data_IF_326278246121
#
_entry.id   IF_326278246121
#
_cell.length_a   1.000
_cell.length_b   1.000
_cell.length_c   1.000
_cell.angle_alpha   90.00
_cell.angle_beta   90.00
_cell.angle_gamma   90.00
#
_symmetry.space_group_name_H-M   'P 1'
#
loop_
_entity.id
_entity.type
_entity.pdbx_description
1 polymer ?
#
# COMPACT_ATOMS: atom_id res chain seq x y z
N UNK A 1 -27.06 -9.91 -30.06
CA UNK A 1 -25.89 -8.90 -29.99
C UNK A 1 -26.65 -8.02 -28.38
N UNK A 2 -25.81 -8.41 -27.23
CA UNK A 2 -25.99 -8.16 -26.16
C UNK A 2 -25.16 -6.80 -26.08
N UNK A 3 -25.76 -6.09 -25.99
CA UNK A 3 -25.18 -4.45 -25.46
C UNK A 3 -24.84 -3.97 -24.14
N UNK A 4 -24.61 -4.82 -23.20
CA UNK A 4 -24.44 -4.87 -22.00
C UNK A 4 -23.03 -4.31 -21.34
N UNK A 5 -21.74 -4.44 -21.77
CA UNK A 5 -20.70 -3.83 -21.85
C UNK A 5 -20.50 -2.35 -22.17
N UNK A 6 -20.36 -1.68 -21.27
CA UNK A 6 -20.33 0.09 -21.66
C UNK A 6 -18.59 0.50 -21.61
N UNK A 7 -17.82 -0.06 -20.81
CA UNK A 7 -16.34 0.53 -21.01
C UNK A 7 -15.67 -1.42 -20.53
N UNK A 8 -14.44 -0.55 -20.51
CA UNK A 8 -13.00 -1.77 -19.60
C UNK A 8 -13.55 -2.12 -18.43
N UNK A 9 -13.73 -1.04 -17.35
CA UNK A 9 -13.78 -0.94 -16.20
C UNK A 9 -14.70 -1.80 -15.68
N UNK A 10 -15.99 -1.77 -16.43
CA UNK A 10 -17.18 -2.50 -16.29
C UNK A 10 -16.75 -3.98 -16.51
N UNK A 11 -16.12 -4.48 -17.61
CA UNK A 11 -15.40 -5.75 -17.91
C UNK A 11 -14.30 -6.55 -16.55
N UNK A 12 -13.88 -5.53 -16.02
CA UNK A 12 -13.03 -5.83 -15.24
C UNK A 12 -13.56 -6.11 -13.62
N UNK A 13 -15.01 -5.12 -13.40
CA UNK A 13 -15.88 -5.25 -12.24
C UNK A 13 -16.50 -6.49 -12.24
N UNK A 14 -16.92 -6.79 -13.53
CA UNK A 14 -18.25 -7.85 -13.53
C UNK A 14 -17.05 -9.35 -13.47
N UNK A 15 -15.82 -9.30 -13.59
CA UNK A 15 -15.00 -10.44 -13.40
C UNK A 15 -15.33 -11.47 -14.76
N UNK A 16 -15.56 -10.72 -15.89
CA UNK A 16 -15.93 -11.89 -16.95
C UNK A 16 -14.65 -11.81 -17.65
N UNK A 17 -13.73 -12.75 -17.79
CA UNK A 17 -12.47 -13.14 -18.51
C UNK A 17 -13.11 -14.46 -19.23
N UNK A 18 -13.43 -14.46 -20.14
CA UNK A 18 -13.38 -15.66 -21.03
C UNK A 18 -12.58 -16.67 -21.59
N UNK A 19 -11.43 -16.65 -20.21
CA UNK A 19 -10.52 -17.52 -20.32
C UNK A 19 -10.67 -18.95 -19.72
N UNK A 20 -9.74 -19.68 -20.48
CA UNK A 20 -10.06 -21.13 -19.67
C UNK A 20 -10.26 -20.95 -17.96
N UNK A 21 -11.19 -22.06 -17.64
CA UNK A 21 -11.57 -22.10 -16.14
C UNK A 21 -10.44 -22.12 -15.03
N UNK A 22 -10.77 -20.82 -14.53
CA UNK A 22 -9.30 -21.38 -13.65
C UNK A 22 -9.61 -22.05 -12.22
N UNK A 23 -8.30 -22.91 -12.18
CA UNK A 23 -8.44 -23.82 -11.20
C UNK A 23 -8.80 -22.97 -9.51
N UNK A 24 -9.97 -23.69 -9.41
CA UNK A 24 -10.92 -23.00 -7.73
C UNK A 24 -9.99 -23.70 -6.70
N UNK A 25 -8.72 -23.13 -6.47
CA UNK A 25 -8.58 -23.25 -5.24
C UNK A 25 -6.65 -24.10 -4.87
N UNK A 26 -6.49 -24.23 -3.75
CA UNK A 26 -4.72 -24.31 -2.75
C UNK A 26 -4.24 -25.46 -3.43
N UNK A 27 -3.75 -24.33 -4.48
CA UNK A 27 -2.10 -24.70 -4.47
C UNK A 27 -0.94 -23.86 -4.03
N UNK A 28 0.05 -23.61 -3.96
CA UNK A 28 0.94 -23.64 -3.59
C UNK A 28 1.19 -21.75 -4.09
N UNK A 29 1.52 -20.82 -3.54
CA UNK A 29 1.65 -19.70 -4.34
C UNK A 29 2.65 -18.95 -4.40
N UNK A 30 3.52 -17.74 -5.19
CA UNK A 30 4.54 -17.08 -5.58
C UNK A 30 4.13 -15.72 -4.81
N UNK A 31 4.56 -15.54 -3.73
CA UNK A 31 4.96 -13.79 -3.34
C UNK A 31 6.19 -13.57 -3.77
N UNK A 32 5.97 -12.34 -4.67
CA UNK A 32 7.03 -11.35 -5.29
C UNK A 32 6.75 -10.12 -4.28
N UNK A 33 8.27 -9.76 -4.73
CA UNK A 33 8.36 -8.33 -3.93
C UNK A 33 9.11 -7.98 -5.61
N UNK A 34 9.87 -6.70 -6.12
CA UNK A 34 10.20 -5.46 -7.21
C UNK A 34 10.13 -4.83 -6.76
N UNK A 35 11.22 -3.80 -7.07
CA UNK A 35 11.31 -2.25 -7.01
C UNK A 35 11.48 -1.87 -8.35
N UNK A 36 10.88 -1.07 -9.21
CA UNK A 36 11.10 -0.32 -10.70
C UNK A 36 10.88 1.13 -10.13
N UNK A 37 11.26 1.61 -11.58
CA UNK A 37 11.47 3.42 -11.91
C UNK A 37 10.71 3.40 -13.70
N UNK A 38 10.76 4.74 -14.07
CA UNK A 38 10.71 5.05 -15.58
C UNK A 38 11.94 3.97 -16.38
N UNK A 39 13.04 3.99 -15.81
CA UNK A 39 13.82 3.11 -16.33
C UNK A 39 14.04 1.62 -16.48
N UNK A 40 12.94 1.21 -15.38
CA UNK A 40 12.76 0.09 -16.13
C UNK A 40 12.29 -0.72 -14.59
N UNK A 41 12.39 -2.47 -14.01
CA UNK A 41 12.61 -3.07 -12.80
C UNK A 41 14.12 -3.07 -13.02
N UNK A 42 14.44 -2.73 -11.53
CA UNK A 42 15.48 -2.53 -11.06
C UNK A 42 16.60 -4.00 -10.95
N UNK A 43 17.75 -4.43 -11.93
CA UNK A 43 18.44 -5.90 -12.04
C UNK A 43 18.71 -6.21 -10.57
N UNK A 44 18.39 -7.82 -10.44
CA UNK A 44 18.54 -8.22 -9.55
C UNK A 44 17.76 -7.73 -7.94
N UNK A 45 16.73 -7.28 -8.47
CA UNK A 45 15.76 -6.87 -7.53
C UNK A 45 14.41 -7.39 -7.23
N UNK A 46 14.37 -8.40 -7.94
CA UNK A 46 13.18 -9.38 -7.95
C UNK A 46 13.20 -10.55 -6.48
N UNK A 47 12.63 -10.79 -5.76
CA UNK A 47 12.03 -11.74 -4.74
C UNK A 47 11.06 -12.70 -5.38
N UNK A 48 11.55 -13.55 -5.24
CA UNK A 48 10.04 -14.67 -5.68
C UNK A 48 10.38 -15.88 -4.24
N UNK A 49 9.20 -15.75 -3.48
CA UNK A 49 9.34 -16.81 -2.02
C UNK A 49 8.06 -18.04 -2.68
N UNK A 50 8.57 -19.03 -2.64
CA UNK A 50 6.77 -19.95 -2.50
C UNK A 50 6.44 -19.97 -1.32
N UNK A 51 4.97 -20.45 -1.54
CA UNK A 51 3.94 -20.71 0.26
C UNK A 51 4.66 -22.53 0.61
N UNK A 52 4.72 -21.70 1.70
CA UNK A 52 5.07 -23.38 2.57
C UNK A 52 3.83 -23.82 3.54
N UNK A 53 3.03 -23.25 3.22
CA UNK A 53 1.57 -23.65 3.40
C UNK A 53 0.37 -23.16 2.50
N UNK A 54 -0.57 -24.24 2.04
CA UNK A 54 -1.44 -23.99 1.42
C UNK A 54 -3.12 -23.24 1.71
N UNK A 55 -2.22 -22.36 3.25
CA UNK A 55 -2.89 -21.11 3.94
C UNK A 55 -3.19 -20.11 2.84
N UNK A 56 -4.66 -19.27 3.07
CA UNK A 56 -5.20 -17.86 2.51
C UNK A 56 -4.40 -16.99 3.22
N UNK A 57 -3.46 -17.52 3.97
CA UNK A 57 -2.35 -16.39 4.96
C UNK A 57 -1.19 -16.12 4.39
N UNK A 58 -0.91 -15.24 3.82
CA UNK A 58 0.44 -14.77 3.21
C UNK A 58 1.51 -14.20 3.94
N UNK A 59 1.14 -13.49 5.60
CA UNK A 59 1.51 -12.98 6.03
C UNK A 59 2.73 -13.86 6.89
N UNK A 60 3.27 -15.46 7.15
CA UNK A 60 4.19 -15.94 7.74
C UNK A 60 5.52 -16.10 6.92
N UNK A 61 4.94 -15.61 5.63
CA UNK A 61 6.28 -15.92 4.63
C UNK A 61 7.22 -14.79 4.10
N UNK A 62 6.56 -13.58 3.68
CA UNK A 62 7.09 -12.29 3.88
C UNK A 62 6.46 -11.18 4.85
N UNK A 63 7.74 -11.09 5.76
CA UNK A 63 7.92 -10.55 7.15
C UNK A 63 8.36 -9.64 7.29
N UNK A 64 8.27 -8.72 8.24
CA UNK A 64 9.84 -7.34 8.71
C UNK A 64 10.75 -8.15 8.52
N UNK A 65 11.50 -9.42 8.85
CA UNK A 65 12.77 -9.50 8.53
C UNK A 65 13.09 -9.88 7.14
N UNK A 66 12.37 -10.22 6.72
CA UNK A 66 12.54 -10.82 4.90
C UNK A 66 12.90 -9.78 4.10
N UNK A 67 11.53 -8.62 4.38
CA UNK A 67 11.45 -7.61 3.71
C UNK A 67 12.93 -6.61 4.09
N UNK A 68 13.20 -6.59 5.03
CA UNK A 68 14.13 -5.23 5.79
C UNK A 68 15.54 -6.27 5.18
N UNK A 69 15.86 -7.69 5.37
CA UNK A 69 17.13 -7.78 4.42
C UNK A 69 17.28 -7.83 3.02
N UNK A 70 15.98 -8.17 2.31
CA UNK A 70 15.97 -7.89 0.59
C UNK A 70 15.79 -6.13 0.56
N UNK A 71 14.85 -5.19 1.63
CA UNK A 71 15.25 -3.38 1.21
C UNK A 71 17.15 -3.43 1.54
N UNK A 72 17.50 -4.01 2.24
CA UNK A 72 19.22 -3.81 2.46
C UNK A 72 19.99 -4.23 1.23
N UNK A 73 19.53 -5.57 0.64
CA UNK A 73 20.13 -5.34 -0.36
C UNK A 73 20.13 -4.72 -2.02
N UNK A 74 18.68 -4.11 -1.96
CA UNK A 74 18.38 -3.31 -3.08
C UNK A 74 18.97 -1.93 -3.00
N UNK A 75 19.05 -1.26 -2.17
CA UNK A 75 19.41 0.04 -1.85
C UNK A 75 20.62 0.42 -2.07
N UNK A 76 21.67 -0.28 -2.71
CA UNK A 76 23.28 -0.08 -2.97
C UNK A 76 22.80 -0.31 -4.56
N UNK A 77 21.68 -0.59 -5.14
CA UNK A 77 21.44 -0.87 -6.47
C UNK A 77 20.62 0.36 -7.42
N UNK A 78 20.21 1.14 -6.01
CA UNK A 78 19.37 2.37 -6.63
C UNK A 78 20.09 3.60 -6.90
N UNK A 79 19.73 4.64 -7.22
CA UNK A 79 20.01 5.91 -7.56
C UNK A 79 20.40 6.57 -6.73
N UNK A 80 21.18 7.28 -6.16
CA UNK A 80 21.68 8.83 -5.12
C UNK A 80 20.64 9.18 -5.46
N UNK A 81 19.69 9.92 -3.90
CA UNK A 81 18.89 11.03 -4.09
C UNK A 81 17.97 10.51 -4.47
N UNK A 82 17.00 8.76 -4.31
CA UNK A 82 15.72 8.36 -4.53
C UNK A 82 14.71 8.87 -4.05
N UNK A 83 13.15 8.72 -4.09
CA UNK A 83 12.66 8.54 -3.36
C UNK A 83 11.93 7.47 -3.32
N UNK A 84 11.77 6.52 -2.45
CA UNK A 84 11.29 5.20 -2.43
C UNK A 84 9.63 5.29 -2.08
N UNK A 85 8.96 4.89 -3.40
CA UNK A 85 7.29 4.83 -2.97
C UNK A 85 6.83 3.53 -2.60
N UNK A 86 6.39 3.48 -1.68
CA UNK A 86 5.75 2.37 -0.66
C UNK A 86 4.11 1.88 -0.80
N UNK A 87 3.13 0.94 -0.68
CA UNK A 87 2.17 1.03 0.17
C UNK A 87 2.53 0.68 1.59
N UNK A 88 1.19 0.71 2.14
CA UNK A 88 1.23 0.60 3.61
C UNK A 88 1.19 -1.14 4.29
N UNK A 89 1.87 -2.12 4.03
CA UNK A 89 1.70 -3.32 4.22
C UNK A 89 2.40 -3.55 5.35
N UNK A 90 1.97 -3.60 6.48
CA UNK A 90 2.28 -4.26 8.05
C UNK A 90 3.98 -4.23 7.46
N UNK A 91 4.33 -5.24 6.90
CA UNK A 91 5.64 -5.41 7.15
C UNK A 91 6.84 -4.19 6.51
N UNK A 92 6.04 -3.20 5.72
CA UNK A 92 7.02 -1.91 5.10
C UNK A 92 6.63 -1.23 6.84
N UNK A 93 5.89 -1.20 7.87
CA UNK A 93 5.78 -0.44 8.73
C UNK A 93 6.35 -0.66 10.46
N UNK A 94 7.56 -1.91 10.04
CA UNK A 94 8.36 -2.26 11.47
C UNK A 94 8.68 -1.25 11.69
N UNK A 95 8.60 -0.44 13.54
CA UNK A 95 8.61 0.07 13.98
C UNK A 95 10.10 0.06 14.58
N UNK A 96 11.37 1.09 14.26
CA UNK A 96 12.63 1.22 15.31
C UNK A 96 12.36 0.95 16.70
N UNK A 97 11.50 1.49 17.33
CA UNK A 97 11.09 1.58 18.61
C UNK A 97 9.57 1.63 19.06
N UNK A 98 8.96 0.85 19.76
CA UNK A 98 7.79 0.49 19.88
C UNK A 98 6.94 1.24 20.65
N UNK A 99 6.47 2.09 19.99
CA UNK A 99 5.48 3.47 20.73
C UNK A 99 4.31 3.08 21.45
N UNK A 100 4.40 3.25 22.74
CA UNK A 100 3.28 2.90 24.18
C UNK A 100 1.88 2.76 23.37
N UNK A 101 1.02 1.98 23.70
CA UNK A 101 -0.40 2.09 23.11
C UNK A 101 -1.13 1.70 24.87
N UNK A 102 -2.73 2.25 24.42
CA UNK A 102 -3.10 1.43 25.75
C UNK A 102 -3.64 0.07 26.09
N UNK A 103 -2.77 -0.92 25.43
CA UNK A 103 -2.66 -2.17 26.06
C UNK A 103 -1.48 -2.46 26.85
N UNK A 104 -0.55 -1.26 26.68
CA UNK A 104 0.91 -1.16 27.35
C UNK A 104 0.33 -1.41 29.14
N UNK A 105 1.26 -2.06 29.72
CA UNK A 105 1.45 -1.91 31.57
C UNK A 105 1.63 -0.54 31.77
N UNK A 106 1.28 0.46 32.72
CA UNK A 106 1.48 1.44 33.54
C UNK A 106 3.11 1.81 33.46
N UNK A 107 3.31 0.94 34.19
CA UNK A 107 5.24 0.69 34.45
C UNK A 107 5.85 1.16 32.98
N UNK A 108 5.53 0.32 31.93
CA UNK A 108 6.27 0.21 30.53
C UNK A 108 6.35 1.69 30.17
N UNK A 109 4.73 2.38 30.48
CA UNK A 109 4.64 3.24 29.82
C UNK A 109 5.26 4.80 30.34
N UNK A 110 5.86 4.25 31.51
CA UNK A 110 6.60 5.21 32.77
C UNK A 110 8.00 4.75 32.09
N UNK A 111 8.12 3.95 31.87
CA UNK A 111 9.84 3.92 31.26
C UNK A 111 10.23 4.25 30.07
N UNK A 112 9.43 3.94 29.46
CA UNK A 112 9.62 4.83 27.75
C UNK A 112 9.33 6.00 28.33
N UNK A 113 8.44 6.49 28.81
CA UNK A 113 8.49 8.21 28.33
C UNK A 113 9.96 8.20 29.70
N UNK A 114 10.67 8.16 30.46
CA UNK A 114 11.93 8.38 31.16
C UNK A 114 12.54 8.28 30.28
N UNK A 115 12.71 7.04 29.62
CA UNK A 115 14.16 6.83 28.33
C UNK A 115 14.08 8.20 27.17
N UNK A 116 13.09 8.78 27.21
CA UNK A 116 12.97 9.93 26.52
C UNK A 116 13.04 11.04 26.83
N UNK A 117 13.18 10.94 28.59
CA UNK A 117 13.99 12.12 28.73
C UNK A 117 12.49 13.09 29.78
N UNK A 118 11.73 12.53 29.81
CA UNK A 118 10.59 12.93 30.23
C UNK A 118 10.38 12.23 31.62
N UNK A 119 10.02 13.91 32.49
CA UNK A 119 10.33 13.61 34.21
C UNK A 119 8.31 13.20 34.20
N UNK A 120 8.24 12.34 35.27
CA UNK A 120 7.28 11.91 35.38
C UNK A 120 6.76 11.25 36.46
N UNK A 121 5.57 12.64 37.40
CA UNK A 121 5.68 12.36 38.85
C UNK A 121 4.54 11.30 38.86
N UNK A 122 4.55 10.25 40.09
CA UNK A 122 3.69 9.47 40.33
C UNK A 122 2.42 9.90 41.57
N UNK A 123 1.29 9.13 41.77
CA UNK A 123 0.71 8.70 41.18
C UNK A 123 0.31 9.94 40.15
N UNK A 124 -0.06 8.63 38.35
CA UNK A 124 -0.29 9.21 37.47
C UNK A 124 -1.20 8.21 36.77
N UNK A 125 -2.80 8.57 35.95
CA UNK A 125 -3.53 7.82 35.66
C UNK A 125 -2.46 7.84 33.78
N UNK A 126 -3.46 6.80 33.33
CA UNK A 126 -3.01 5.99 31.92
C UNK A 126 -3.11 7.11 30.66
N UNK A 127 -4.01 7.73 30.87
CA UNK A 127 -4.96 8.55 29.60
C UNK A 127 -3.64 10.15 29.62
N UNK A 128 -2.93 10.41 31.09
CA UNK A 128 -2.19 11.61 31.56
C UNK A 128 -0.84 11.31 30.63
N UNK A 129 -1.06 9.96 30.87
CA UNK A 129 0.81 9.65 30.29
C UNK A 129 0.57 9.29 28.73
N UNK A 130 -0.27 8.80 28.17
CA UNK A 130 -0.91 8.75 26.36
C UNK A 130 -0.93 9.91 25.84
N UNK A 131 -1.37 11.18 26.97
CA UNK A 131 -0.89 12.43 26.16
C UNK A 131 0.24 12.70 26.13
N UNK A 132 1.19 13.09 27.07
CA UNK A 132 2.58 13.08 27.17
C UNK A 132 3.01 11.91 25.89
N UNK A 133 3.07 10.97 25.67
CA UNK A 133 3.23 9.80 24.29
C UNK A 133 2.95 10.78 22.90
N UNK A 134 1.63 10.84 22.98
CA UNK A 134 1.09 11.64 21.72
C UNK A 134 2.30 13.15 21.76
N UNK A 135 1.95 14.15 22.79
CA UNK A 135 2.65 15.36 22.72
C UNK A 135 4.48 14.64 21.74
N UNK A 136 4.72 13.94 22.20
CA UNK A 136 6.60 13.67 21.83
C UNK A 136 6.30 12.42 20.25
N UNK A 137 5.35 11.82 20.41
CA UNK A 137 5.51 10.86 19.85
C UNK A 137 5.82 11.17 18.20
N UNK A 138 5.67 12.00 17.66
CA UNK A 138 6.41 12.02 16.19
C UNK A 138 8.00 12.40 16.11
N UNK A 139 8.56 12.83 17.09
CA UNK A 139 9.72 12.76 17.35
C UNK A 139 10.39 11.00 17.24
N UNK A 140 9.78 10.44 17.66
CA UNK A 140 10.07 8.56 17.94
C UNK A 140 10.03 7.66 16.45
N UNK A 141 8.32 8.25 16.21
CA UNK A 141 7.50 7.01 15.68
C UNK A 141 8.31 7.13 13.97
N UNK A 142 9.35 6.29 14.19
CA UNK A 142 10.32 5.70 13.02
C UNK A 142 10.28 4.92 12.79
N UNK A 143 10.09 4.29 11.25
CA UNK A 143 10.37 2.69 10.81
C UNK A 143 11.83 2.62 10.47
N UNK A 144 11.91 1.22 10.45
CA UNK A 144 13.25 0.36 10.59
C UNK A 144 13.95 0.86 9.24
N UNK A 145 12.74 0.17 8.01
CA UNK A 145 13.45 0.65 6.26
C UNK A 145 13.78 2.11 6.10
N UNK A 146 12.78 3.32 6.76
CA UNK A 146 13.21 4.68 6.42
C UNK A 146 14.59 5.10 7.38
N UNK A 147 14.68 4.69 8.02
CA UNK A 147 15.96 4.68 9.03
C UNK A 147 17.04 4.42 7.83
N UNK A 148 17.04 3.37 7.24
CA UNK A 148 18.10 2.35 6.89
C UNK A 148 18.25 3.32 5.33
N UNK A 149 17.08 3.10 4.72
CA UNK A 149 17.30 4.23 3.47
C UNK A 149 17.54 5.40 3.51
N UNK A 150 17.51 6.17 4.82
CA UNK A 150 17.84 7.53 5.22
C UNK A 150 19.61 7.77 5.21
N UNK A 151 20.01 6.56 5.83
CA UNK A 151 21.54 6.30 5.85
C UNK A 151 22.65 5.69 4.32
N UNK A 152 21.41 5.36 3.26
CA UNK A 152 21.81 5.83 1.98
C UNK A 152 21.35 6.91 0.81
N UNK A 153 21.03 8.05 1.84
CA UNK A 153 20.76 9.52 1.05
C UNK A 153 19.37 9.43 0.43
N UNK A 154 18.96 8.26 0.74
CA UNK A 154 17.28 8.14 0.04
C UNK A 154 16.21 7.99 1.09
N UNK A 155 14.81 8.80 0.78
CA UNK A 155 13.66 8.70 1.63
C UNK A 155 12.72 7.90 1.24
N UNK A 156 11.70 7.54 1.97
CA UNK A 156 10.28 6.37 1.52
C UNK A 156 9.15 7.58 1.88
N UNK A 157 8.52 7.23 0.88
CA UNK A 157 6.88 8.00 0.61
C UNK A 157 6.42 6.57 0.46
N UNK A 158 5.18 6.89 1.59
CA UNK A 158 3.71 6.08 1.52
C UNK A 158 2.82 6.86 0.75
N UNK A 159 2.11 5.83 0.11
CA UNK A 159 1.06 5.91 -0.33
C UNK A 159 -0.09 6.56 0.52
N UNK A 160 -1.14 7.33 0.05
CA UNK A 160 -2.27 7.65 0.52
C UNK A 160 -3.15 5.99 0.81
N UNK A 161 -3.64 5.52 2.44
CA UNK A 161 -4.31 4.80 2.07
C UNK A 161 -5.22 3.94 1.28
N UNK A 162 -5.64 3.08 0.58
CA UNK A 162 -6.60 2.42 -0.32
C UNK A 162 -5.98 3.52 -1.37
N UNK A 163 -5.18 3.86 -2.05
CA UNK A 163 -5.12 4.62 -3.51
C UNK A 163 -3.81 3.81 -4.13
N UNK A 164 -4.44 2.41 -4.59
CA UNK A 164 -3.19 1.51 -5.43
C UNK A 164 -2.81 2.32 -6.47
N UNK A 165 -4.29 2.95 -7.28
CA UNK A 165 -3.67 3.94 -8.61
C UNK A 165 -2.79 5.14 -8.43
N UNK A 166 -2.52 4.91 -7.35
CA UNK A 166 -0.92 6.30 -6.90
C UNK A 166 0.22 5.28 -7.15
N UNK A 167 0.31 3.34 -7.38
CA UNK A 167 1.45 3.04 -7.22
C UNK A 167 1.68 2.44 -9.04
N UNK A 168 2.89 2.99 -9.25
CA UNK A 168 2.97 2.78 -10.55
C UNK A 168 3.54 1.01 -11.20
N UNK A 169 3.91 0.34 -9.95
CA UNK A 169 4.19 -0.80 -10.13
C UNK A 169 2.88 -1.86 -9.96
N UNK A 170 1.75 -1.56 -9.96
CA UNK A 170 0.24 -2.43 -9.50
C UNK A 170 -0.26 -2.62 -11.51
N UNK A 171 0.67 -1.74 -12.47
CA UNK A 171 0.63 -1.84 -13.81
C UNK A 171 1.62 -2.74 -14.46
N UNK A 172 2.77 -2.59 -13.98
CA UNK A 172 3.59 -3.50 -14.11
C UNK A 172 3.25 -5.00 -13.61
N UNK A 173 2.62 -5.09 -12.24
CA UNK A 173 2.54 -6.55 -12.07
C UNK A 173 1.32 -6.69 -13.00
N UNK A 174 0.01 -5.71 -13.46
CA UNK A 174 -0.84 -6.58 -14.24
C UNK A 174 -0.17 -6.67 -15.43
N UNK A 175 0.66 -6.54 -16.29
CA UNK A 175 1.55 -6.47 -17.44
C UNK A 175 1.86 -8.32 -16.98
N UNK A 176 2.96 -7.86 -15.88
CA UNK A 176 3.38 -9.68 -15.67
C UNK A 176 2.21 -10.61 -15.53
N UNK A 177 1.47 -10.28 -14.05
CA UNK A 177 0.18 -11.51 -14.48
C UNK A 177 -0.60 -11.93 -15.58
N UNK A 178 -0.71 -10.60 -16.51
CA UNK A 178 -0.98 -11.45 -17.95
C UNK A 178 -0.43 -11.92 -18.21
N UNK A 179 0.57 -12.11 -18.59
CA UNK A 179 1.97 -12.63 -19.25
C UNK A 179 1.59 -14.27 -18.95
N UNK A 180 1.86 -14.53 -17.04
CA UNK A 180 1.93 -15.75 -16.97
C UNK A 180 0.35 -16.51 -17.20
N UNK A 181 -0.66 -15.82 -16.98
CA UNK A 181 -2.00 -16.29 -17.32
C UNK A 181 -2.38 -16.55 -18.66
N UNK A 182 -1.68 -15.60 -19.52
CA UNK A 182 -1.58 -16.09 -21.22
C UNK A 182 -1.37 -17.62 -20.95
N UNK A 183 0.10 -17.76 -20.70
CA UNK A 183 1.41 -18.93 -20.97
C UNK A 183 0.91 -20.15 -19.93
N UNK A 184 0.67 -19.95 -19.08
CA UNK A 184 0.11 -21.27 -17.85
C UNK A 184 -0.77 -22.00 -18.52
N UNK A 185 0.21 -22.78 -18.90
CA UNK A 185 -0.70 -24.48 -19.30
C UNK A 185 -0.50 -25.63 -18.81
N UNK A 186 0.59 -25.11 -17.68
CA UNK A 186 0.99 -26.25 -17.03
C UNK A 186 0.35 -26.68 -15.24
N UNK A 187 -0.10 -25.02 -15.00
CA UNK A 187 0.09 -24.67 -13.33
C UNK A 187 0.72 -25.52 -12.73
N UNK A 188 2.01 -26.10 -13.01
CA UNK A 188 2.99 -26.31 -12.19
C UNK A 188 4.29 -25.05 -11.41
N UNK A 189 3.96 -25.13 -10.28
CA UNK A 189 4.61 -23.95 -9.47
C UNK A 189 6.11 -23.12 -10.34
N UNK A 190 6.89 -24.36 -10.50
CA UNK A 190 8.08 -24.06 -11.16
C UNK A 190 8.37 -23.41 -12.83
N UNK A 191 7.08 -23.73 -13.35
CA UNK A 191 6.84 -23.18 -14.78
C UNK A 191 6.03 -21.87 -14.32
N UNK A 192 5.07 -21.54 -13.82
CA UNK A 192 4.98 -20.32 -13.16
C UNK A 192 6.06 -19.05 -12.54
N UNK A 193 6.99 -20.09 -12.22
CA UNK A 193 7.90 -19.21 -11.44
C UNK A 193 9.10 -18.72 -12.88
N UNK A 194 9.39 -19.39 -13.77
CA UNK A 194 9.90 -18.92 -14.72
C UNK A 194 8.74 -18.05 -15.71
N UNK A 195 7.24 -18.61 -15.76
CA UNK A 195 6.76 -17.12 -16.46
C UNK A 195 6.99 -15.53 -16.07
N UNK A 196 6.68 -16.09 -14.24
CA UNK A 196 7.27 -15.22 -13.42
C UNK A 196 8.46 -13.81 -13.90
N UNK A 197 9.36 -14.74 -14.25
CA UNK A 197 10.54 -14.37 -14.33
C UNK A 197 10.74 -13.89 -15.68
N UNK A 198 9.89 -14.54 -17.08
CA UNK A 198 9.62 -14.26 -18.43
C UNK A 198 8.81 -12.73 -18.45
N UNK A 199 7.72 -12.65 -17.59
CA UNK A 199 7.26 -11.71 -17.86
C UNK A 199 7.64 -10.13 -16.97
N UNK A 200 8.48 -10.43 -16.10
CA UNK A 200 9.22 -9.05 -15.71
C UNK A 200 9.84 -8.79 -16.55
N UNK A 201 11.05 -9.73 -18.00
CA UNK A 201 12.14 -9.08 -18.19
C UNK A 201 11.25 -8.71 -19.64
N UNK A 202 10.08 -9.08 -19.81
CA UNK A 202 9.09 -8.27 -20.97
C UNK A 202 8.67 -7.29 -20.72
N UNK A 203 8.39 -6.55 -19.41
CA UNK A 203 8.33 -5.04 -18.75
C UNK A 203 8.91 -4.01 -19.44
N UNK A 204 9.44 -3.18 -20.52
CA UNK A 204 10.01 -2.77 -20.64
C UNK A 204 10.50 -1.22 -20.02
N UNK A 205 11.59 -0.39 -20.18
CA UNK A 205 11.53 0.96 -19.46
C UNK A 205 10.55 1.87 -20.53
N UNK A 206 10.58 1.62 -21.72
CA UNK A 206 9.34 2.30 -22.23
C UNK A 206 7.76 1.61 -21.45
N UNK A 207 7.72 1.00 -21.58
CA UNK A 207 6.40 0.36 -21.00
C UNK A 207 6.48 1.07 -19.27
N UNK A 208 7.40 0.97 -18.65
CA UNK A 208 7.28 1.57 -16.75
C UNK A 208 7.50 2.99 -17.38
N UNK A 209 7.72 3.98 -17.82
CA UNK A 209 7.70 6.00 -18.09
C UNK A 209 6.36 5.55 -18.45
N UNK A 210 5.46 4.60 -19.37
CA UNK A 210 4.32 4.92 -19.26
C UNK A 210 3.25 4.70 -18.01
N UNK A 211 3.90 4.05 -17.26
CA UNK A 211 3.23 3.67 -16.01
C UNK A 211 3.48 4.76 -15.31
N UNK A 212 4.29 5.33 -15.26
CA UNK A 212 4.82 6.00 -14.20
C UNK A 212 3.43 7.60 -14.59
N UNK A 213 3.94 7.89 -16.11
CA UNK A 213 3.09 8.73 -16.43
C UNK A 213 1.91 8.45 -16.52
N UNK A 214 0.95 7.40 -16.85
CA UNK A 214 -0.97 7.48 -15.96
C UNK A 214 -0.53 7.55 -14.57
N UNK A 215 -0.08 7.56 -13.55
CA UNK A 215 -0.57 7.29 -12.28
C UNK A 215 -0.11 8.73 -11.95
N UNK A 216 1.02 10.05 -12.19
CA UNK A 216 0.95 11.49 -12.31
C UNK A 216 -0.63 11.98 -13.29
N UNK A 217 -1.09 11.00 -14.25
CA UNK A 217 -2.42 11.69 -14.77
C UNK A 217 -3.48 11.45 -13.68
N UNK A 218 -3.48 10.00 -12.61
CA UNK A 218 -4.65 9.90 -11.98
C UNK A 218 -3.81 10.71 -11.04
N UNK A 219 -3.21 10.78 -10.19
CA UNK A 219 -2.98 12.10 -9.46
C UNK A 219 -3.31 13.46 -9.84
N UNK A 220 -3.16 13.66 -10.95
CA UNK A 220 -3.93 14.93 -11.58
C UNK A 220 -4.85 15.14 -11.15
N UNK A 221 -6.02 14.14 -11.48
CA UNK A 221 -7.53 13.70 -11.69
C UNK A 221 -7.53 14.26 -10.07
N UNK A 222 -7.42 13.45 -9.41
CA UNK A 222 -7.92 13.68 -7.46
C UNK A 222 -7.08 14.71 -7.15
N UNK A 223 -6.28 15.58 -7.26
CA UNK A 223 -6.03 16.90 -7.10
C UNK A 223 -7.15 17.48 -7.45
N UNK A 224 -7.19 17.67 -9.08
CA UNK A 224 -8.68 18.97 -9.19
C UNK A 224 -10.04 18.20 -8.73
N UNK A 225 -10.37 16.99 -8.48
CA UNK A 225 -11.35 16.73 -7.78
C UNK A 225 -11.34 17.43 -6.17
N UNK A 226 -10.16 17.73 -5.43
CA UNK A 226 -10.07 18.31 -4.13
C UNK A 226 -10.38 19.38 -4.43
N UNK A 227 -10.01 20.47 -5.20
CA UNK A 227 -10.21 21.70 -5.30
C UNK A 227 -11.60 22.20 -5.50
N UNK A 228 -12.22 21.06 -6.93
CA UNK A 228 -13.93 21.22 -6.95
C UNK A 228 -14.50 21.18 -5.43
N UNK A 229 -14.36 20.31 -4.80
CA UNK A 229 -14.44 20.39 -3.63
C UNK A 229 -14.51 21.12 -2.52
N UNK A 230 -13.53 21.69 -2.68
CA UNK A 230 -13.54 22.62 -1.60
C UNK A 230 -14.16 23.84 -1.82
N UNK A 231 -14.33 24.06 -3.65
CA UNK A 231 -15.11 25.38 -4.14
C UNK A 231 -16.12 24.85 -4.02
N UNK A 232 -17.01 24.05 -3.76
CA UNK A 232 -18.32 23.64 -3.35
C UNK A 232 -18.35 24.09 -1.65
N UNK A 233 -17.52 23.42 -1.03
CA UNK A 233 -18.09 24.15 0.55
C UNK A 233 -17.85 25.31 1.00
N UNK A 234 -16.86 26.12 0.07
CA UNK A 234 -16.46 27.15 -0.03
C UNK A 234 -17.88 28.33 -0.55
N UNK A 235 -18.44 27.92 -1.40
CA UNK A 235 -19.39 28.41 -2.32
C UNK A 235 -21.26 28.32 -1.38
N UNK A 236 -20.68 27.11 -0.32
CA UNK A 236 -22.40 26.50 0.41
C UNK A 236 -22.88 28.13 1.58
N UNK A 237 -23.33 28.70 0.83
CA UNK A 237 -24.74 29.70 1.25
C UNK A 237 -25.43 28.31 1.45
N UNK A 238 -25.88 28.36 3.22
CA UNK A 238 -26.80 27.72 4.10
C UNK A 238 -28.18 28.14 3.22
N UNK A 239 -28.51 26.30 2.72
CA UNK A 239 -29.54 26.20 1.93
C UNK A 239 -30.57 25.59 3.61
N UNK A 240 -30.96 26.59 4.12
CA UNK A 240 -32.10 26.26 5.03
C UNK A 240 -32.96 25.42 4.20
N UNK A 241 -33.26 24.32 4.36
CA UNK A 241 -34.34 23.61 3.82
C UNK A 241 -35.39 24.09 4.59
N UNK A 242 -36.51 24.71 4.39
CA UNK A 242 -37.69 24.93 5.38
C UNK A 242 -38.46 23.98 4.53
N UNK A 243 -38.74 23.57 5.57
CA UNK A 243 -39.53 22.58 5.59
C UNK A 243 -41.28 23.30 5.97
N UNK A 244 -41.75 23.71 5.27
CA UNK A 244 -43.31 24.65 5.75
C UNK A 244 -44.26 23.46 5.63
N UNK A 245 -44.07 22.16 6.54
CA UNK A 245 -45.22 21.70 6.94
C UNK A 245 -46.38 22.24 7.66
N UNK A 246 -47.69 21.97 6.37
CA UNK A 246 -49.20 22.55 7.01
C UNK A 246 -49.45 20.94 7.71
N UNK A 247 -49.75 21.77 8.84
CA UNK A 247 -50.79 20.79 9.83
C UNK A 247 -52.40 20.98 9.26
N UNK A 248 -52.20 20.08 8.99
CA UNK A 248 -54.07 20.11 8.66
C UNK A 248 -54.24 18.84 9.39
N UNK A 249 -54.99 19.04 10.56
CA UNK A 249 -55.43 17.57 11.51
C UNK A 249 -56.31 17.94 10.91
N UNK A 250 -57.21 16.74 10.32
CA UNK A 250 -58.68 16.12 10.34
C UNK A 250 -58.73 14.97 10.67
N UNK A 251 -59.18 14.58 12.30
CA UNK A 251 -59.71 13.72 13.05
C UNK A 251 -61.31 13.81 12.26
N UNK A 252 -61.72 12.91 11.57
CA UNK A 252 -62.45 11.56 11.92
C UNK A 252 -62.91 11.02 10.94
#
# INVERSE_FOLDING_TARGET
>A
MDKTIKSHRDAFLKGLSTGPKNPTGKGKRLIVVHIGSAEGFVEGGLLCIESKKNTADYHDEMNGDTFYDWFCGILPKLKNNSVIVMDNASYHSVKLDPIPTMTWKKDKIVQWLRSKGCIIETPMVKHMMMDKVREIRHLYDKYVIDEEALKSNKIVLRLPPYHCELNPIELAWAAVKNHVKYNNTTFKLNDVQQLLVDGVNLVTPNMWANFVEHTIKEEDKLFKIDFITEDFEEGGTSHVMTITGDTSSDLF
#
